data_IF_207919972929
#
_entry.id   IF_207919972929
#
_cell.length_a   1.000
_cell.length_b   1.000
_cell.length_c   1.000
_cell.angle_alpha   90.00
_cell.angle_beta   90.00
_cell.angle_gamma   90.00
#
_symmetry.space_group_name_H-M   'P 1'
#
loop_
_entity.id
_entity.type
_entity.pdbx_description
1 polymer ?
#
# COMPACT_ATOMS: atom_id res chain seq x y z
N UNK A 1 44.23 6.89 -11.26
CA UNK A 1 44.39 6.71 -9.54
C UNK A 1 43.87 5.83 -8.84
N UNK A 2 45.17 5.19 -8.22
CA UNK A 2 44.89 4.17 -7.38
C UNK A 2 44.02 4.75 -6.43
N UNK A 3 43.38 4.24 -6.08
CA UNK A 3 41.75 4.41 -5.11
C UNK A 3 42.55 4.06 -3.56
N UNK A 4 42.74 4.46 -2.72
CA UNK A 4 43.27 4.93 -1.19
C UNK A 4 42.65 3.87 -0.33
N UNK A 5 42.90 3.24 0.48
CA UNK A 5 42.49 1.98 1.04
C UNK A 5 42.07 2.59 2.10
N UNK A 6 41.75 3.80 2.48
CA UNK A 6 41.02 4.98 3.32
C UNK A 6 40.31 5.66 2.65
N UNK A 7 39.31 6.24 3.46
CA UNK A 7 38.03 7.09 2.89
C UNK A 7 38.26 8.38 3.35
N UNK A 8 38.51 9.46 3.27
CA UNK A 8 38.36 10.90 4.06
C UNK A 8 36.89 11.14 4.26
N UNK A 9 36.84 11.79 5.72
CA UNK A 9 34.81 12.32 5.54
C UNK A 9 34.61 13.46 4.26
N UNK A 10 35.34 14.06 3.64
CA UNK A 10 34.92 14.68 2.40
C UNK A 10 34.62 13.74 1.03
N UNK A 11 35.44 12.61 0.82
CA UNK A 11 34.77 11.64 0.30
C UNK A 11 33.65 11.13 0.91
N UNK A 12 33.30 10.48 2.39
CA UNK A 12 32.00 10.16 2.62
C UNK A 12 30.81 11.04 2.19
N UNK A 13 30.89 12.07 2.85
CA UNK A 13 30.51 13.28 2.43
C UNK A 13 29.71 14.10 1.10
N UNK A 14 30.64 13.42 0.14
CA UNK A 14 30.35 13.58 -1.25
C UNK A 14 29.51 12.12 -2.18
N UNK A 15 29.84 11.20 -1.81
CA UNK A 15 29.61 10.14 -2.11
C UNK A 15 27.97 9.48 -1.68
N UNK A 16 27.90 10.02 -0.59
CA UNK A 16 25.90 9.99 0.83
C UNK A 16 25.50 11.03 0.05
N UNK A 17 26.18 12.16 -0.25
CA UNK A 17 25.15 13.49 -0.53
C UNK A 17 24.80 14.11 0.89
N UNK A 18 25.53 14.19 1.96
CA UNK A 18 25.23 14.53 3.31
C UNK A 18 26.28 15.54 3.59
N UNK A 19 26.13 16.59 4.96
CA UNK A 19 26.92 17.41 5.03
C UNK A 19 27.87 16.85 5.74
N UNK A 20 29.36 17.62 5.67
CA UNK A 20 30.65 17.01 6.43
C UNK A 20 30.52 17.14 7.48
N UNK A 21 30.24 17.48 8.79
CA UNK A 21 29.93 17.36 10.08
C UNK A 21 28.65 15.84 10.38
N UNK A 22 27.73 15.67 9.54
CA UNK A 22 27.19 14.39 9.57
C UNK A 22 28.11 12.98 8.94
N UNK A 23 28.64 13.35 7.83
CA UNK A 23 30.14 12.49 7.50
C UNK A 23 30.91 12.16 8.83
N UNK A 24 31.29 13.05 9.69
CA UNK A 24 32.18 13.16 10.79
C UNK A 24 31.41 11.70 11.58
N UNK A 25 30.19 12.57 11.83
CA UNK A 25 29.78 11.62 13.29
C UNK A 25 29.43 10.32 12.59
N UNK A 26 29.27 9.94 11.49
CA UNK A 26 28.80 8.80 10.79
C UNK A 26 30.38 7.85 10.43
N UNK A 27 31.17 7.97 10.62
CA UNK A 27 32.91 7.64 10.58
C UNK A 27 33.23 7.47 12.07
N UNK A 28 32.65 8.02 13.07
CA UNK A 28 33.19 8.00 14.14
C UNK A 28 32.64 6.59 14.88
N UNK A 29 30.97 6.48 14.24
CA UNK A 29 30.37 5.49 14.65
C UNK A 29 30.62 4.22 14.14
N UNK A 30 31.01 4.17 12.77
CA UNK A 30 31.53 2.97 11.91
C UNK A 30 32.70 2.62 12.52
N UNK A 31 33.52 3.33 12.61
CA UNK A 31 35.30 3.02 13.40
C UNK A 31 35.03 2.64 15.23
N UNK A 32 33.86 3.09 16.05
CA UNK A 32 33.50 2.57 17.08
C UNK A 32 33.35 0.90 16.94
N UNK A 33 32.34 0.46 16.05
CA UNK A 33 32.05 -0.68 15.32
C UNK A 33 33.10 -2.00 15.27
N UNK A 34 34.34 -1.18 14.02
CA UNK A 34 35.32 -1.45 13.96
C UNK A 34 36.34 -1.90 15.03
N UNK A 35 36.66 -1.21 15.38
CA UNK A 35 37.20 -1.40 17.01
C UNK A 35 37.31 -2.54 17.97
N UNK A 36 36.03 -3.14 18.31
CA UNK A 36 35.03 -3.68 18.59
C UNK A 36 35.90 -4.59 18.16
N UNK A 37 35.97 -5.23 17.36
CA UNK A 37 36.60 -6.18 15.73
C UNK A 37 38.01 -6.47 16.21
N UNK A 38 38.69 -5.74 17.26
CA UNK A 38 39.68 -5.34 17.18
C UNK A 38 40.87 -4.88 16.10
N UNK A 39 40.23 -4.43 15.04
CA UNK A 39 40.74 -3.57 13.98
C UNK A 39 41.26 -2.00 14.19
N UNK A 40 42.49 -1.76 13.78
CA UNK A 40 43.08 -0.32 13.84
C UNK A 40 41.96 0.84 13.05
N UNK A 41 41.85 1.57 14.32
CA UNK A 41 41.00 2.84 13.30
C UNK A 41 41.82 4.06 12.65
N UNK A 42 41.50 5.36 12.03
CA UNK A 42 42.07 6.58 12.08
C UNK A 42 41.17 7.32 12.30
N UNK A 43 41.43 7.99 13.34
CA UNK A 43 40.11 9.31 13.27
C UNK A 43 40.10 10.32 11.81
N UNK A 44 38.66 10.28 11.86
CA UNK A 44 38.14 11.13 10.33
C UNK A 44 38.55 10.66 8.66
N UNK A 45 39.08 8.86 9.32
CA UNK A 45 39.15 8.14 8.51
C UNK A 45 38.30 6.90 8.39
N UNK A 46 37.69 6.23 7.37
CA UNK A 46 36.94 4.91 7.44
C UNK A 46 37.67 3.84 6.29
N UNK A 47 37.81 2.37 6.61
CA UNK A 47 38.59 1.72 5.77
C UNK A 47 36.70 1.78 4.80
N UNK A 48 37.54 2.23 2.90
CA UNK A 48 36.82 1.90 2.30
C UNK A 48 35.72 0.64 2.03
N UNK A 49 36.70 -0.41 2.09
CA UNK A 49 35.78 -1.97 2.01
C UNK A 49 34.94 -2.00 3.32
N UNK A 50 35.05 -1.78 4.56
CA UNK A 50 33.76 -1.80 5.40
C UNK A 50 33.14 -0.61 4.95
N UNK A 51 33.18 0.52 4.43
CA UNK A 51 32.16 1.38 4.22
C UNK A 51 31.24 1.16 3.21
N UNK A 52 31.58 0.40 2.50
CA UNK A 52 30.81 -0.01 1.15
C UNK A 52 30.29 -1.45 1.65
N UNK A 53 30.69 -2.12 1.87
CA UNK A 53 30.25 -2.98 3.14
C UNK A 53 28.85 -2.96 3.68
N UNK A 54 28.98 -1.79 4.70
CA UNK A 54 27.83 -1.50 5.37
C UNK A 54 26.86 -0.94 4.71
N UNK A 55 27.12 0.00 3.65
CA UNK A 55 25.99 0.79 3.34
C UNK A 55 25.53 0.51 1.63
N UNK A 56 26.23 -0.02 1.22
CA UNK A 56 25.98 -0.78 -0.19
C UNK A 56 25.31 -2.43 -0.16
N UNK A 57 25.86 -3.12 0.98
CA UNK A 57 26.06 -4.47 1.51
C UNK A 57 26.92 -5.38 0.91
N UNK A 58 27.17 -6.36 1.44
CA UNK A 58 28.00 -7.43 0.90
C UNK A 58 26.96 -8.03 -0.01
N UNK A 59 27.62 -7.48 -1.25
CA UNK A 59 26.64 -8.83 -2.50
C UNK A 59 27.22 -10.30 -2.24
N UNK A 60 26.34 -10.76 -0.83
CA UNK A 60 26.03 -12.07 -1.19
C UNK A 60 27.92 -12.82 -0.74
N UNK A 61 27.66 -12.98 0.89
CA UNK A 61 28.51 -14.09 1.28
C UNK A 61 27.33 -14.73 1.90
N UNK A 62 26.46 -15.45 1.35
CA UNK A 62 25.88 -16.59 1.76
C UNK A 62 26.11 -17.83 1.27
N UNK A 63 26.57 -18.96 1.90
CA UNK A 63 27.37 -19.90 1.73
C UNK A 63 28.17 -20.26 1.04
N UNK A 64 29.36 -20.05 1.37
CA UNK A 64 30.66 -21.40 1.22
C UNK A 64 30.18 -22.39 1.21
N UNK A 65 29.30 -23.07 0.25
CA UNK A 65 29.24 -24.23 -0.34
C UNK A 65 29.80 -23.99 -1.72
N UNK A 66 30.81 -25.31 -1.52
CA UNK A 66 32.33 -25.40 -2.60
C UNK A 66 31.58 -25.19 -3.63
N UNK A 67 31.07 -24.07 -4.61
CA UNK A 67 31.35 -24.17 -6.09
C UNK A 67 32.31 -23.78 -7.05
N UNK A 68 33.08 -26.08 -6.56
CA UNK A 68 33.58 -26.51 -7.52
C UNK A 68 32.94 -25.94 -9.10
N UNK A 69 33.98 -24.90 -9.93
CA UNK A 69 33.52 -24.19 -11.03
C UNK A 69 33.79 -25.67 -11.77
N UNK A 70 32.93 -26.65 -12.67
CA UNK A 70 32.82 -27.68 -13.25
C UNK A 70 33.39 -27.01 -14.46
N UNK A 71 34.53 -26.69 -15.04
CA UNK A 71 35.75 -26.94 -15.95
C UNK A 71 36.37 -28.67 -16.12
N UNK A 72 36.25 -29.00 -17.19
CA UNK A 72 36.60 -30.17 -17.05
C UNK A 72 37.52 -30.39 -18.40
N UNK A 73 38.55 -31.27 -18.24
CA UNK A 73 39.45 -31.41 -19.75
C UNK A 73 38.56 -32.90 -20.45
N UNK A 74 38.54 -32.76 -21.30
CA UNK A 74 37.57 -33.39 -22.54
C UNK A 74 39.09 -34.39 -22.96
N UNK A 75 39.43 -36.02 -22.33
CA UNK A 75 40.27 -37.19 -22.67
C UNK A 75 40.34 -37.28 -24.10
N UNK A 76 39.21 -37.26 -25.16
CA UNK A 76 39.78 -37.65 -25.97
C UNK A 76 40.21 -36.98 -27.13
N UNK A 77 40.11 -35.26 -26.74
CA UNK A 77 40.53 -33.87 -28.03
C UNK A 77 41.09 -33.06 -27.10
N UNK A 78 41.38 -33.25 -25.85
CA UNK A 78 42.26 -32.30 -25.06
C UNK A 78 41.74 -31.18 -25.03
N UNK A 79 40.51 -30.81 -25.32
CA UNK A 79 39.84 -29.07 -25.37
C UNK A 79 39.17 -29.22 -23.55
N UNK A 80 38.73 -28.28 -23.13
CA UNK A 80 38.04 -28.21 -22.47
C UNK A 80 36.78 -28.03 -22.27
N UNK A 81 35.49 -28.44 -20.91
CA UNK A 81 34.30 -28.32 -21.46
C UNK A 81 33.56 -27.74 -20.18
N UNK A 82 32.75 -27.36 -19.90
CA UNK A 82 31.64 -26.82 -18.63
C UNK A 82 30.44 -27.40 -18.77
N UNK A 83 30.06 -28.17 -17.41
CA UNK A 83 29.08 -28.69 -17.34
C UNK A 83 28.40 -28.30 -15.61
N UNK A 84 27.98 -27.59 -15.37
CA UNK A 84 26.53 -27.39 -14.34
C UNK A 84 25.70 -26.91 -14.71
N UNK A 85 24.78 -27.26 -13.54
CA UNK A 85 23.28 -27.14 -12.92
C UNK A 85 22.77 -26.00 -12.30
N UNK A 86 21.81 -25.21 -13.07
CA UNK A 86 21.57 -23.84 -12.26
C UNK A 86 20.01 -23.80 -12.58
N UNK A 87 19.31 -23.10 -11.78
CA UNK A 87 17.85 -23.46 -11.73
C UNK A 87 17.48 -22.13 -12.79
N UNK A 88 16.36 -22.54 -13.02
CA UNK A 88 16.22 -21.65 -14.22
C UNK A 88 14.78 -20.20 -13.65
N UNK A 89 14.37 -20.21 -14.19
CA UNK A 89 13.31 -18.99 -14.20
C UNK A 89 11.99 -19.32 -13.51
N UNK A 90 11.61 -20.77 -13.92
CA UNK A 90 10.47 -21.38 -13.07
C UNK A 90 10.81 -22.01 -11.68
N UNK A 91 11.81 -22.25 -11.61
CA UNK A 91 12.69 -22.54 -10.58
C UNK A 91 12.52 -24.01 -10.50
N UNK A 92 12.95 -24.67 -11.58
CA UNK A 92 13.29 -25.86 -12.14
C UNK A 92 14.41 -26.19 -12.11
N UNK A 93 15.34 -27.21 -12.16
CA UNK A 93 16.73 -27.53 -12.21
C UNK A 93 17.23 -27.97 -13.52
N UNK A 94 17.88 -27.15 -13.91
CA UNK A 94 18.19 -27.27 -15.40
C UNK A 94 19.58 -27.73 -15.38
N UNK A 95 20.03 -28.55 -16.39
CA UNK A 95 22.07 -28.80 -16.80
C UNK A 95 22.03 -28.10 -18.11
N UNK A 96 23.81 -27.48 -18.13
CA UNK A 96 23.64 -27.11 -19.16
C UNK A 96 25.25 -27.72 -19.41
N UNK A 97 25.78 -28.18 -20.28
CA UNK A 97 27.04 -28.37 -21.48
C UNK A 97 27.45 -27.47 -22.55
N UNK A 98 28.64 -27.34 -22.70
CA UNK A 98 29.19 -26.69 -23.62
C UNK A 98 30.84 -27.16 -23.72
N UNK A 99 30.89 -27.45 -24.69
CA UNK A 99 32.04 -28.11 -25.04
C UNK A 99 33.64 -27.29 -25.94
N UNK A 100 34.74 -27.45 -26.18
CA UNK A 100 34.91 -26.93 -27.26
C UNK A 100 35.98 -25.82 -26.75
N UNK A 101 36.48 -25.53 -25.69
CA UNK A 101 37.33 -24.37 -24.93
C UNK A 101 38.79 -24.94 -25.49
N UNK A 102 39.54 -23.50 -25.91
CA UNK A 102 40.96 -23.85 -25.45
C UNK A 102 41.35 -24.22 -24.24
N UNK A 103 41.16 -23.58 -23.29
CA UNK A 103 41.43 -23.50 -21.59
C UNK A 103 40.71 -23.80 -20.54
N UNK A 104 41.21 -24.14 -19.70
CA UNK A 104 39.96 -23.98 -18.35
C UNK A 104 39.55 -22.69 -18.13
N UNK A 105 40.38 -21.55 -18.35
CA UNK A 105 39.80 -19.98 -17.99
C UNK A 105 38.92 -19.47 -18.72
N UNK A 106 39.03 -20.15 -20.03
CA UNK A 106 37.61 -19.72 -20.87
C UNK A 106 36.44 -20.69 -20.70
N UNK A 107 36.48 -21.61 -20.13
CA UNK A 107 35.13 -23.05 -20.04
C UNK A 107 34.74 -22.31 -18.76
N UNK A 108 35.47 -21.61 -17.31
CA UNK A 108 35.13 -20.76 -16.38
C UNK A 108 35.07 -19.54 -16.48
N UNK A 109 35.64 -18.66 -17.59
CA UNK A 109 34.69 -17.35 -17.75
C UNK A 109 33.11 -17.41 -18.57
N UNK A 110 33.19 -18.49 -19.25
CA UNK A 110 31.59 -18.49 -19.84
C UNK A 110 30.85 -19.49 -19.04
N UNK A 111 31.29 -19.94 -18.32
CA UNK A 111 30.44 -20.23 -16.99
C UNK A 111 29.95 -19.10 -16.44
N UNK A 112 30.49 -18.30 -15.85
CA UNK A 112 30.41 -17.35 -14.84
C UNK A 112 29.26 -15.72 -16.09
N UNK A 113 29.69 -15.91 -17.42
CA UNK A 113 28.67 -14.92 -18.23
C UNK A 113 27.61 -15.65 -18.05
N UNK A 114 27.55 -17.47 -18.26
CA UNK A 114 26.22 -18.00 -18.54
C UNK A 114 25.44 -17.43 -17.39
N UNK A 115 25.54 -17.92 -16.34
CA UNK A 115 25.06 -17.80 -15.17
C UNK A 115 24.63 -16.49 -14.35
N UNK A 116 25.67 -15.45 -14.64
CA UNK A 116 25.18 -13.91 -15.05
C UNK A 116 23.92 -13.73 -15.46
N UNK A 117 24.02 -14.08 -17.01
CA UNK A 117 22.91 -13.79 -17.99
C UNK A 117 22.08 -14.74 -17.50
N UNK A 118 22.08 -15.70 -16.47
CA UNK A 118 20.75 -16.88 -16.47
C UNK A 118 20.24 -15.91 -14.97
N UNK A 119 21.23 -15.66 -14.10
CA UNK A 119 20.24 -15.03 -12.57
C UNK A 119 19.61 -13.34 -13.27
N UNK A 120 20.08 -13.19 -14.28
CA UNK A 120 19.28 -11.83 -14.66
C UNK A 120 18.54 -12.01 -16.08
N UNK A 121 17.52 -13.20 -16.15
CA UNK A 121 16.54 -13.84 -17.02
C UNK A 121 15.59 -13.11 -17.15
N UNK A 122 15.74 -11.51 -17.80
CA UNK A 122 15.08 -10.49 -17.99
C UNK A 122 14.25 -10.45 -19.76
N UNK A 123 14.73 -11.74 -20.09
CA UNK A 123 14.68 -12.04 -21.60
C UNK A 123 13.47 -12.74 -21.75
N UNK A 124 12.59 -12.92 -20.40
CA UNK A 124 11.05 -13.32 -20.41
C UNK A 124 10.23 -12.16 -21.10
N UNK A 125 8.88 -12.75 -21.93
CA UNK A 125 7.87 -12.25 -21.99
C UNK A 125 7.05 -11.63 -20.95
N UNK A 126 6.77 -10.14 -20.51
CA UNK A 126 6.18 -9.43 -19.98
C UNK A 126 5.32 -10.16 -19.37
N UNK A 127 3.97 -11.14 -19.88
CA UNK A 127 3.23 -11.78 -19.50
C UNK A 127 3.55 -13.43 -18.54
N UNK A 128 4.67 -13.52 -18.92
CA UNK A 128 5.25 -14.83 -18.18
C UNK A 128 6.05 -14.47 -17.00
N UNK A 129 6.57 -12.67 -16.49
CA UNK A 129 6.87 -11.82 -15.75
C UNK A 129 5.21 -11.84 -14.92
N UNK A 130 4.42 -11.37 -15.13
CA UNK A 130 3.29 -10.87 -14.47
C UNK A 130 2.72 -12.36 -13.58
N UNK A 131 2.88 -13.67 -14.37
CA UNK A 131 2.79 -14.59 -13.85
C UNK A 131 3.90 -14.75 -12.83
N UNK A 132 4.81 -14.78 -12.49
CA UNK A 132 5.96 -14.53 -11.68
C UNK A 132 5.21 -13.78 -10.41
N UNK A 133 5.20 -12.49 -10.67
CA UNK A 133 4.63 -11.23 -10.00
C UNK A 133 3.34 -11.72 -9.04
N UNK A 134 2.09 -12.42 -9.69
CA UNK A 134 1.10 -13.18 -9.47
C UNK A 134 1.53 -14.24 -7.84
N UNK A 135 2.30 -14.85 -8.48
CA UNK A 135 2.96 -16.17 -7.27
C UNK A 135 4.01 -15.42 -6.53
N UNK A 136 4.66 -14.18 -6.47
CA UNK A 136 5.30 -13.76 -5.13
C UNK A 136 4.18 -13.06 -4.31
N UNK A 137 3.18 -11.83 -4.85
CA UNK A 137 2.84 -11.23 -4.07
C UNK A 137 1.15 -11.33 -3.90
N UNK A 138 0.39 -12.36 -4.67
CA UNK A 138 -1.11 -12.64 -4.17
C UNK A 138 -0.67 -13.69 -2.66
N UNK A 139 0.14 -14.13 -2.60
CA UNK A 139 -0.19 -14.53 -0.56
C UNK A 139 0.05 -13.61 0.46
N UNK A 140 0.89 -12.29 -0.81
CA UNK A 140 1.30 -11.49 0.58
C UNK A 140 0.19 -9.98 0.98
N UNK A 141 -1.11 -10.08 -0.45
CA UNK A 141 -1.74 -9.22 -0.45
C UNK A 141 -3.86 -9.99 -0.01
N UNK A 142 -4.12 -9.00 0.49
CA UNK A 142 -6.01 -9.18 0.61
C UNK A 142 -6.44 -9.16 -0.82
N UNK A 143 -6.93 -10.51 -0.52
CA UNK A 143 -7.78 -10.94 -1.96
C UNK A 143 -8.53 -9.67 -2.62
N UNK A 144 -8.92 -8.75 -2.09
CA UNK A 144 -9.45 -7.10 -2.77
C UNK A 144 -8.46 -6.79 -3.44
N UNK A 145 -7.48 -6.66 -2.93
CA UNK A 145 -6.54 -5.62 -3.34
C UNK A 145 -5.92 -6.51 -4.40
N UNK A 146 -5.73 -7.57 -4.31
CA UNK A 146 -5.08 -8.71 -5.21
C UNK A 146 -6.18 -8.79 -6.60
N UNK A 147 -7.39 -8.78 -6.73
CA UNK A 147 -8.45 -8.94 -7.18
C UNK A 147 -8.11 -6.99 -8.23
N UNK A 148 -8.23 -6.31 -7.83
CA UNK A 148 -7.90 -4.92 -7.82
C UNK A 148 -6.42 -4.79 -9.15
N UNK A 149 -5.79 -5.36 -8.49
CA UNK A 149 -3.88 -5.26 -9.44
C UNK A 149 -4.53 -6.17 -10.39
N UNK A 150 -5.16 -7.52 -10.10
CA UNK A 150 -5.56 -8.28 -11.47
C UNK A 150 -5.68 -7.98 -12.59
N UNK A 151 -7.45 -7.40 -11.97
CA UNK A 151 -7.95 -6.67 -13.15
C UNK A 151 -7.51 -5.85 -14.10
N UNK A 152 -6.44 -4.89 -13.40
CA UNK A 152 -5.69 -3.69 -14.20
C UNK A 152 -4.36 -4.12 -14.64
N UNK A 153 -3.59 -5.52 -14.30
CA UNK A 153 -3.18 -6.33 -15.34
C UNK A 153 -3.57 -6.88 -16.30
N UNK A 154 -4.62 -7.39 -15.74
CA UNK A 154 -4.93 -8.41 -17.34
C UNK A 154 -5.97 -7.57 -18.34
N UNK A 155 -6.20 -6.30 -17.97
CA UNK A 155 -7.34 -5.71 -18.75
C UNK A 155 -7.02 -4.41 -19.32
N UNK A 156 -5.76 -4.24 -18.95
CA UNK A 156 -4.94 -2.88 -19.34
C UNK A 156 -3.47 -2.28 -19.59
N UNK A 157 -2.73 -3.52 -19.00
CA UNK A 157 -0.97 -3.81 -19.50
C UNK A 157 -0.67 -5.15 -19.69
N UNK A 158 -1.50 -5.90 -19.88
CA UNK A 158 -0.51 -7.31 -20.82
C UNK A 158 -1.62 -7.14 -22.17
N UNK A 159 -2.56 -6.85 -22.63
CA UNK A 159 -3.04 -6.36 -24.02
C UNK A 159 -1.78 -5.57 -24.28
N UNK A 160 -1.17 -4.30 -24.10
CA UNK A 160 0.10 -3.88 -24.64
C UNK A 160 1.44 -4.74 -24.62
N UNK A 161 1.24 -5.19 -23.66
CA UNK A 161 3.04 -5.62 -22.74
C UNK A 161 3.48 -7.06 -22.74
N UNK A 162 2.55 -7.70 -23.23
CA UNK A 162 2.29 -9.35 -22.45
C UNK A 162 3.05 -9.90 -23.37
N UNK A 163 3.13 -9.73 -24.55
CA UNK A 163 4.47 -10.51 -25.76
C UNK A 163 5.30 -9.68 -25.55
N UNK A 164 6.02 -8.93 -25.46
CA UNK A 164 7.32 -8.08 -25.21
C UNK A 164 7.59 -8.59 -24.25
N UNK A 165 9.01 -8.53 -24.82
CA UNK A 165 10.37 -9.07 -23.73
C UNK A 165 10.53 -7.82 -22.59
N UNK A 166 10.78 -7.89 -21.48
CA UNK A 166 10.88 -7.30 -20.21
C UNK A 166 11.95 -6.28 -20.16
N UNK A 167 12.91 -7.18 -20.75
CA UNK A 167 14.50 -5.93 -21.00
C UNK A 167 14.23 -4.95 -21.51
N UNK A 168 13.22 -5.45 -23.26
CA UNK A 168 12.87 -4.17 -24.42
C UNK A 168 12.01 -3.62 -23.58
N UNK A 169 11.30 -3.33 -23.02
CA UNK A 169 10.20 -2.05 -22.74
C UNK A 169 11.09 -0.93 -22.18
N UNK A 170 11.07 0.31 -22.82
CA UNK A 170 11.73 1.30 -22.94
C UNK A 170 10.74 2.57 -21.95
N UNK A 171 11.37 3.36 -21.87
CA UNK A 171 10.02 4.48 -21.74
C UNK A 171 9.62 5.04 -22.19
N UNK A 172 10.23 5.31 -23.55
CA UNK A 172 9.19 5.40 -24.70
C UNK A 172 7.85 4.48 -25.24
N UNK A 173 7.93 3.40 -24.83
CA UNK A 173 6.97 2.21 -24.54
C UNK A 173 5.62 2.32 -23.66
N UNK A 174 6.63 2.95 -22.48
CA UNK A 174 5.50 3.80 -21.59
C UNK A 174 4.16 4.29 -21.59
N UNK A 175 5.46 5.30 -22.75
CA UNK A 175 4.86 6.91 -23.01
C UNK A 175 3.92 6.40 -24.24
N UNK A 176 3.82 5.60 -24.94
CA UNK A 176 2.40 5.34 -25.83
C UNK A 176 1.39 4.53 -25.47
N UNK A 177 2.04 3.82 -24.62
CA UNK A 177 1.05 3.10 -23.71
C UNK A 177 0.08 3.49 -22.89
N UNK A 178 0.61 5.04 -23.04
CA UNK A 178 -0.22 5.58 -21.40
C UNK A 178 -0.98 6.90 -22.39
N UNK A 179 -0.92 7.47 -23.52
CA UNK A 179 -1.61 7.98 -24.44
C UNK A 179 -1.97 6.68 -25.28
N UNK A 180 -2.42 5.56 -25.32
CA UNK A 180 -3.48 4.04 -25.68
C UNK A 180 -4.75 4.93 -24.86
N UNK A 181 -3.96 4.01 -23.26
CA UNK A 181 -4.99 4.59 -22.38
C UNK A 181 -5.62 5.25 -21.84
N UNK A 182 -4.96 6.76 -21.69
CA UNK A 182 -5.54 7.91 -21.87
C UNK A 182 -7.08 7.74 -23.00
N UNK A 183 -6.42 7.36 -24.58
CA UNK A 183 -7.58 7.63 -25.59
C UNK A 183 -9.22 6.55 -25.18
N UNK A 184 -8.94 5.89 -24.09
CA UNK A 184 -9.99 4.66 -23.94
C UNK A 184 -10.59 5.42 -22.95
N UNK A 185 -11.98 4.62 -23.12
CA UNK A 185 -13.62 5.66 -21.91
C UNK A 185 -14.15 4.39 -21.36
N UNK A 186 -14.68 4.48 -20.51
CA UNK A 186 -15.17 3.74 -19.50
C UNK A 186 -16.18 2.62 -20.24
N UNK A 187 -17.19 1.65 -19.71
CA UNK A 187 -18.19 1.04 -19.71
C UNK A 187 -19.21 2.22 -20.43
N UNK A 188 -19.72 3.25 -19.92
CA UNK A 188 -20.20 3.94 -19.88
C UNK A 188 -20.11 5.04 -20.96
N UNK A 189 -18.92 4.91 -22.21
CA UNK A 189 -18.35 5.78 -23.00
C UNK A 189 -17.57 6.98 -22.38
N UNK A 190 -17.56 7.11 -20.91
CA UNK A 190 -16.88 8.14 -20.44
C UNK A 190 -15.35 7.71 -20.32
N UNK A 191 -14.57 9.20 -20.25
CA UNK A 191 -13.01 9.32 -20.41
C UNK A 191 -12.34 8.91 -18.64
N UNK A 192 -11.44 8.18 -18.74
CA UNK A 192 -10.93 7.53 -17.33
C UNK A 192 -10.29 8.66 -16.47
N UNK A 193 -10.86 8.77 -15.32
CA UNK A 193 -10.61 10.27 -14.80
C UNK A 193 -9.06 10.30 -14.38
N UNK A 194 -8.07 11.15 -14.48
CA UNK A 194 -6.83 11.32 -13.55
C UNK A 194 -6.57 10.29 -12.63
N UNK A 195 -7.42 10.13 -11.29
CA UNK A 195 -6.86 9.59 -10.66
C UNK A 195 -6.85 7.77 -10.90
N UNK A 196 -7.98 7.38 -11.89
CA UNK A 196 -7.91 6.04 -12.44
C UNK A 196 -6.33 6.18 -12.81
N UNK A 197 -6.38 6.61 -13.95
CA UNK A 197 -5.09 6.93 -14.78
C UNK A 197 -3.86 6.86 -13.56
N UNK A 198 -3.36 7.41 -12.71
CA UNK A 198 -2.46 7.17 -12.10
C UNK A 198 -2.86 6.00 -11.14
N UNK A 199 -4.01 5.47 -10.78
CA UNK A 199 -4.19 4.22 -10.29
C UNK A 199 -3.25 2.51 -11.32
N UNK A 200 -3.91 2.92 -12.49
CA UNK A 200 -3.06 2.18 -13.40
C UNK A 200 -1.67 2.06 -13.95
N UNK A 201 -1.27 3.31 -13.89
CA UNK A 201 0.15 3.49 -13.65
C UNK A 201 1.11 3.13 -12.74
N UNK A 202 0.61 3.42 -11.91
CA UNK A 202 0.49 3.13 -10.34
C UNK A 202 1.09 1.42 -10.44
N UNK A 203 0.31 0.42 -11.01
CA UNK A 203 0.54 -0.87 -11.31
C UNK A 203 1.57 -1.19 -12.04
N UNK A 204 1.40 -0.86 -13.11
CA UNK A 204 2.57 -1.09 -13.76
C UNK A 204 4.01 -0.84 -13.52
N UNK A 205 4.44 0.36 -13.11
CA UNK A 205 5.19 0.41 -11.89
C UNK A 205 5.84 -0.24 -10.98
N UNK A 206 4.93 -0.47 -10.02
CA UNK A 206 4.88 -1.39 -8.93
C UNK A 206 5.55 -2.69 -9.96
N UNK A 207 4.82 -3.61 -10.67
CA UNK A 207 5.43 -4.64 -11.20
C UNK A 207 7.24 -3.86 -11.81
N UNK A 208 7.27 -3.16 -12.61
CA UNK A 208 8.63 -2.94 -13.07
C UNK A 208 9.93 -2.83 -11.71
N UNK A 209 8.97 -2.44 -10.96
CA UNK A 209 9.94 -2.50 -9.44
C UNK A 209 10.36 -3.65 -9.23
N UNK A 210 9.14 -4.26 -9.03
CA UNK A 210 9.31 -5.64 -8.65
C UNK A 210 10.47 -6.76 -9.38
N UNK A 211 10.24 -6.53 -10.53
CA UNK A 211 11.48 -7.11 -11.64
C UNK A 211 12.78 -6.39 -11.34
N UNK A 212 12.80 -4.75 -11.18
CA UNK A 212 14.13 -4.61 -10.32
C UNK A 212 15.16 -5.20 -9.32
N UNK A 213 14.05 -5.28 -8.16
CA UNK A 213 14.06 -5.92 -7.27
C UNK A 213 14.45 -7.04 -7.21
N UNK A 214 14.09 -8.18 -7.23
CA UNK A 214 14.11 -9.44 -7.76
C UNK A 214 14.20 -10.22 -8.55
N UNK A 215 14.11 -9.62 -10.19
CA UNK A 215 14.60 -10.45 -11.64
C UNK A 215 15.51 -9.71 -12.22
N UNK A 216 16.29 -8.61 -11.68
CA UNK A 216 17.17 -8.56 -12.33
C UNK A 216 17.73 -7.26 -13.37
N UNK A 217 15.94 -6.69 -13.84
CA UNK A 217 15.92 -5.44 -14.61
C UNK A 217 16.97 -4.03 -13.55
N UNK A 218 17.51 -3.97 -14.69
CA UNK A 218 18.50 -2.55 -13.88
C UNK A 218 17.16 -1.13 -13.99
N UNK A 219 16.54 -0.89 -14.65
CA UNK A 219 16.06 0.49 -14.40
C UNK A 219 14.07 -0.12 -15.02
N UNK A 220 13.50 0.54 -13.86
CA UNK A 220 12.03 1.14 -13.83
C UNK A 220 11.68 1.85 -15.18
N UNK A 221 11.07 1.22 -16.30
CA UNK A 221 11.09 2.48 -17.47
C UNK A 221 9.79 3.64 -17.15
N UNK A 222 8.63 2.44 -16.07
CA UNK A 222 7.33 3.34 -15.76
C UNK A 222 7.86 4.18 -14.73
N UNK A 223 8.89 4.50 -14.12
CA UNK A 223 9.25 5.40 -13.38
C UNK A 223 9.43 6.27 -14.10
N UNK A 224 10.83 6.17 -15.36
CA UNK A 224 11.29 6.90 -15.85
C UNK A 224 10.28 7.64 -17.14
N UNK A 225 9.41 7.20 -17.39
CA UNK A 225 8.59 7.72 -17.98
C UNK A 225 7.42 8.37 -17.20
N UNK A 226 7.60 8.77 -16.03
CA UNK A 226 6.83 9.76 -15.35
C UNK A 226 5.06 9.21 -15.44
N UNK A 227 3.91 9.49 -14.31
CA UNK A 227 2.87 9.02 -14.08
C UNK A 227 2.24 9.55 -15.08
N UNK A 228 0.88 8.85 -15.59
CA UNK A 228 -0.02 9.89 -16.73
C UNK A 228 -1.24 10.49 -16.25
N UNK A 229 -1.48 10.52 -14.63
CA UNK A 229 -2.43 10.99 -13.80
C UNK A 229 -2.08 11.70 -12.81
N UNK A 230 -3.15 12.76 -12.68
CA UNK A 230 -2.69 13.25 -10.97
C UNK A 230 -4.15 12.70 -9.81
N UNK A 231 -3.66 12.78 -8.74
CA UNK A 231 -4.61 13.43 -7.68
C UNK A 231 -5.51 14.49 -7.55
N UNK A 232 -6.53 14.00 -8.21
CA UNK A 232 -7.19 15.30 -8.00
C UNK A 232 -8.23 15.33 -6.68
N UNK A 233 -7.77 16.14 -5.80
CA UNK A 233 -8.44 16.69 -4.91
C UNK A 233 -9.55 17.09 -4.91
N UNK A 234 -10.90 16.02 -4.61
CA UNK A 234 -12.30 16.71 -4.64
C UNK A 234 -12.56 17.22 -2.89
N UNK A 235 -13.16 17.73 -3.26
CA UNK A 235 -13.68 19.03 -2.17
C UNK A 235 -15.14 17.54 -1.44
N UNK A 236 -14.40 17.25 0.32
CA UNK A 236 -14.97 16.44 0.67
C UNK A 236 -16.65 17.25 1.49
N UNK A 237 -17.26 16.71 0.60
CA UNK A 237 -19.15 16.47 0.86
C UNK A 237 -19.21 16.09 2.15
N UNK A 238 -20.28 16.74 2.74
CA UNK A 238 -20.32 16.58 4.50
C UNK A 238 -22.67 17.35 4.35
N UNK A 239 -23.39 16.83 5.20
CA UNK A 239 -24.05 17.38 5.61
C UNK A 239 -23.92 17.81 7.37
N UNK A 240 -24.58 18.79 7.80
CA UNK A 240 -24.85 19.56 8.70
C UNK A 240 -25.74 18.46 9.42
N UNK A 241 -25.79 18.59 10.69
CA UNK A 241 -26.95 17.78 11.91
C UNK A 241 -28.35 18.37 10.90
N UNK A 242 -28.68 19.26 10.95
CA UNK A 242 -29.98 19.89 10.71
C UNK A 242 -30.60 18.69 8.89
N UNK A 243 -29.38 18.84 8.21
CA UNK A 243 -29.45 17.95 6.64
C UNK A 243 -29.54 16.73 6.71
N UNK A 244 -28.76 15.64 7.72
CA UNK A 244 -28.85 14.85 8.72
C UNK A 244 -30.46 14.30 8.90
N UNK A 245 -30.55 15.28 9.92
CA UNK A 245 -32.04 15.07 10.89
C UNK A 245 -33.21 15.30 9.77
N UNK A 246 -32.82 16.22 8.75
CA UNK A 246 -34.46 16.13 7.85
C UNK A 246 -34.12 14.53 6.44
N UNK A 247 -32.71 14.54 6.36
CA UNK A 247 -33.24 12.49 5.68
C UNK A 247 -33.10 11.76 6.37
N UNK A 248 -33.11 11.80 7.75
CA UNK A 248 -33.44 10.37 8.66
C UNK A 248 -34.78 10.20 8.80
N UNK A 249 -35.63 11.34 9.17
CA UNK A 249 -36.74 11.71 9.50
C UNK A 249 -37.83 10.86 7.78
N UNK A 250 -37.37 11.09 6.36
CA UNK A 250 -37.23 10.34 5.23
C UNK A 250 -37.26 9.04 5.20
N UNK A 251 -36.32 8.88 6.29
CA UNK A 251 -35.99 6.98 5.83
C UNK A 251 -36.49 6.02 7.10
N UNK A 252 -37.52 6.62 8.02
CA UNK A 252 -38.83 6.07 8.67
C UNK A 252 -39.48 5.24 8.13
N UNK A 253 -39.82 4.94 7.20
CA UNK A 253 -40.72 4.14 6.56
C UNK A 253 -39.94 3.00 6.71
N UNK A 254 -38.85 2.45 6.36
CA UNK A 254 -37.77 1.33 6.66
C UNK A 254 -36.68 0.98 7.25
N UNK A 255 -37.28 0.63 8.08
CA UNK A 255 -36.37 0.25 9.76
C UNK A 255 -35.05 -0.04 9.50
N UNK A 256 -34.64 -1.13 8.60
CA UNK A 256 -33.30 -1.47 8.23
C UNK A 256 -32.19 -0.58 7.90
N UNK A 257 -33.12 0.69 6.73
CA UNK A 257 -32.48 1.50 6.22
C UNK A 257 -31.94 2.64 7.66
N UNK A 258 -32.77 3.15 8.18
CA UNK A 258 -33.10 3.83 9.56
C UNK A 258 -32.16 3.53 10.42
N UNK A 259 -31.81 2.69 10.69
CA UNK A 259 -30.90 1.93 11.64
C UNK A 259 -29.21 1.94 11.50
N UNK A 260 -29.34 1.74 10.07
CA UNK A 260 -28.35 1.30 9.26
C UNK A 260 -27.32 2.78 8.59
N UNK A 261 -28.25 4.05 8.89
CA UNK A 261 -28.06 5.48 8.60
C UNK A 261 -27.54 5.87 9.90
N UNK A 262 -28.54 5.79 10.78
CA UNK A 262 -28.12 6.16 12.23
C UNK A 262 -26.83 5.96 12.68
N UNK A 263 -26.13 4.34 12.54
CA UNK A 263 -25.26 4.15 12.99
C UNK A 263 -23.79 4.58 12.25
N UNK A 264 -24.26 4.58 10.83
CA UNK A 264 -23.38 5.44 9.95
C UNK A 264 -23.22 6.58 10.61
N UNK A 265 -24.10 7.37 10.99
CA UNK A 265 -23.77 8.83 11.08
C UNK A 265 -22.90 9.37 12.65
N UNK A 266 -24.02 8.68 13.10
CA UNK A 266 -23.52 9.03 14.87
C UNK A 266 -22.30 8.20 15.69
N UNK A 267 -21.94 7.09 14.97
CA UNK A 267 -20.95 6.41 15.20
C UNK A 267 -19.54 6.33 14.31
N UNK A 268 -19.86 7.38 12.94
CA UNK A 268 -18.41 7.72 12.22
C UNK A 268 -17.86 5.94 10.84
N UNK A 269 -18.77 5.04 11.46
CA UNK A 269 -18.35 3.55 10.93
C UNK A 269 -18.06 3.45 9.64
N UNK A 270 -17.31 2.36 8.92
CA UNK A 270 -17.31 2.77 7.62
C UNK A 270 -18.37 1.55 6.98
N UNK A 271 -18.75 2.47 5.75
CA UNK A 271 -20.05 1.13 5.47
C UNK A 271 -19.90 -0.66 5.60
N UNK A 272 -18.38 -1.07 4.95
CA UNK A 272 -18.66 -2.19 5.22
C UNK A 272 -18.00 -2.89 6.59
N UNK A 273 -17.89 -1.77 7.40
CA UNK A 273 -17.70 -1.96 9.09
C UNK A 273 -19.43 -2.33 9.66
N UNK A 274 -20.17 -1.58 8.93
CA UNK A 274 -21.78 -1.56 9.28
C UNK A 274 -22.00 -2.69 8.71
N UNK A 275 -22.15 -2.70 7.86
CA UNK A 275 -22.59 -4.50 6.89
C UNK A 275 -21.90 -5.65 7.37
N UNK A 276 -21.11 -5.55 8.50
CA UNK A 276 -20.26 -7.02 9.30
C UNK A 276 -21.23 -6.61 10.61
N UNK A 277 -21.37 -5.71 10.97
CA UNK A 277 -22.35 -6.09 12.33
C UNK A 277 -22.87 -7.29 12.88
N UNK A 278 -22.97 -7.79 13.84
CA UNK A 278 -23.28 -9.10 14.76
C UNK A 278 -24.25 -8.79 16.16
N UNK A 279 -25.34 -9.14 16.55
CA UNK A 279 -25.69 -8.86 17.54
C UNK A 279 -24.48 -9.08 18.86
N UNK A 280 -23.31 -9.94 18.79
CA UNK A 280 -22.16 -10.26 19.49
C UNK A 280 -21.50 -9.20 19.71
N UNK A 281 -21.58 -8.02 18.63
CA UNK A 281 -20.62 -6.71 18.83
C UNK A 281 -21.09 -5.74 19.38
N UNK A 282 -22.43 -5.88 19.84
CA UNK A 282 -22.90 -4.73 21.01
C UNK A 282 -22.94 -5.43 22.43
N UNK A 283 -22.79 -4.15 23.65
CA UNK A 283 -22.97 -4.39 24.72
C UNK A 283 -23.50 -2.97 25.19
N UNK A 284 -24.80 -3.45 25.54
CA UNK A 284 -25.77 -2.32 25.93
C UNK A 284 -25.49 -2.17 27.36
N UNK A 285 -25.06 -2.93 28.09
CA UNK A 285 -24.61 -2.01 29.89
C UNK A 285 -23.50 -1.58 29.56
N UNK A 286 -22.64 -1.64 28.87
CA UNK A 286 -21.55 -0.51 28.96
C UNK A 286 -21.90 0.30 27.64
N UNK A 287 -22.83 0.31 26.46
CA UNK A 287 -23.45 1.16 25.42
C UNK A 287 -22.17 1.13 24.60
N UNK A 288 -21.55 0.02 24.41
CA UNK A 288 -20.44 0.28 23.62
C UNK A 288 -20.84 -1.00 22.16
N UNK A 289 -20.26 -0.71 21.08
CA UNK A 289 -20.16 -1.35 20.11
C UNK A 289 -18.31 -1.61 19.14
N UNK A 290 -18.38 -3.10 19.41
CA UNK A 290 -17.27 -3.69 18.67
C UNK A 290 -16.81 -3.39 17.43
N UNK A 291 -15.91 -2.74 16.26
CA UNK A 291 -15.73 -2.54 15.16
C UNK A 291 -14.27 -3.20 14.86
N UNK A 292 -14.64 -4.86 14.46
CA UNK A 292 -13.43 -5.61 14.36
C UNK A 292 -13.45 -6.78 13.09
N UNK A 293 -14.29 -6.23 12.46
CA UNK A 293 -14.71 -6.80 10.95
C UNK A 293 -15.30 -5.67 9.62
N UNK A 294 -15.21 -6.25 8.77
CA UNK A 294 -15.65 -5.52 7.75
C UNK A 294 -15.84 -6.30 6.35
N UNK A 295 -17.38 -6.01 5.76
CA UNK A 295 -18.29 -7.05 5.19
C UNK A 295 -17.61 -6.31 3.66
N UNK A 296 -17.37 -7.51 2.70
CA UNK A 296 -17.14 -7.03 1.03
C UNK A 296 -17.99 -8.58 0.14
N UNK A 297 -18.60 -7.94 -0.74
CA UNK A 297 -18.53 -8.97 -1.86
C UNK A 297 -17.64 -8.91 -3.27
N UNK A 298 -17.13 -9.95 -2.88
CA UNK A 298 -16.26 -10.17 -3.83
C UNK A 298 -16.52 -11.20 -4.90
N UNK A 299 -16.54 -11.33 -5.74
CA UNK A 299 -16.66 -12.17 -7.30
C UNK A 299 -18.48 -13.38 -6.94
N UNK A 300 -19.28 -12.48 -6.16
CA UNK A 300 -20.34 -12.61 -6.01
C UNK A 300 -20.56 -13.71 -5.01
N UNK A 301 -19.54 -14.04 -3.84
CA UNK A 301 -19.59 -13.85 -2.62
C UNK A 301 -19.85 -13.22 -1.43
N UNK A 302 -20.38 -13.45 -0.58
CA UNK A 302 -20.02 -12.35 0.73
C UNK A 302 -18.78 -12.89 1.43
N UNK A 303 -18.15 -11.89 1.87
CA UNK A 303 -16.77 -12.24 2.32
C UNK A 303 -16.63 -11.45 3.64
N UNK A 304 -15.96 -11.93 5.24
CA UNK A 304 -16.21 -10.82 5.93
C UNK A 304 -14.39 -10.62 6.27
N UNK A 305 -13.88 -9.80 6.45
CA UNK A 305 -12.52 -9.19 6.70
C UNK A 305 -12.13 -9.21 8.17
N UNK A 306 -10.66 -9.25 8.32
CA UNK A 306 -10.60 -8.24 9.39
C UNK A 306 -10.19 -6.91 9.07
N UNK A 307 -10.17 -5.78 10.27
CA UNK A 307 -9.82 -4.38 9.76
C UNK A 307 -8.56 -4.56 9.02
N UNK A 308 -8.40 -3.61 8.07
CA UNK A 308 -7.07 -3.42 7.13
C UNK A 308 -5.94 -2.87 7.95
N UNK A 309 -6.33 -1.78 9.17
CA UNK A 309 -5.61 -2.06 10.55
C UNK A 309 -5.46 -2.24 11.38
N UNK A 310 -4.32 -2.38 12.60
CA UNK A 310 -4.58 -2.35 13.76
C UNK A 310 -5.71 -1.55 14.25
N UNK A 311 -5.48 -0.09 14.33
CA UNK A 311 -6.21 1.02 14.96
C UNK A 311 -7.73 0.82 14.09
N UNK A 312 -7.80 0.11 13.14
CA UNK A 312 -9.54 0.09 12.83
C UNK A 312 -10.14 -1.15 13.85
N UNK A 313 -9.45 -2.04 14.32
CA UNK A 313 -10.04 -2.27 15.46
C UNK A 313 -10.16 -1.52 16.91
N UNK A 314 -11.43 -1.33 17.15
CA UNK A 314 -11.41 -0.56 18.01
C UNK A 314 -13.49 -0.51 18.25
N UNK A 315 -13.22 -0.33 19.68
CA UNK A 315 -14.70 0.03 20.49
C UNK A 315 -15.03 1.60 20.92
N UNK A 316 -16.04 1.89 20.00
CA UNK A 316 -16.65 3.13 19.87
C UNK A 316 -17.78 3.08 21.22
N UNK A 317 -18.10 3.96 22.29
CA UNK A 317 -19.36 4.37 23.18
C UNK A 317 -20.18 5.02 22.28
N UNK A 318 -21.69 4.12 22.23
CA UNK A 318 -22.53 4.79 21.14
C UNK A 318 -22.79 5.86 22.49
N UNK A 319 -24.05 6.80 21.86
CA UNK A 319 -24.99 7.70 21.98
C UNK A 319 -26.00 7.13 23.11
N UNK A 320 -26.63 6.95 24.69
CA UNK A 320 -27.51 6.87 24.76
C UNK A 320 -28.48 7.08 24.22
N UNK A 321 -29.67 7.72 23.22
CA UNK A 321 -30.42 7.30 22.51
C UNK A 321 -30.27 6.19 21.35
N UNK A 322 -29.03 6.55 20.86
CA UNK A 322 -29.00 4.65 19.70
C UNK A 322 -28.28 3.72 20.56
N UNK A 323 -28.03 3.52 21.67
CA UNK A 323 -28.31 2.40 22.27
C UNK A 323 -29.23 1.69 22.49
N UNK A 324 -30.66 2.53 23.07
CA UNK A 324 -31.82 2.26 22.82
C UNK A 324 -32.72 1.81 21.56
N UNK A 325 -32.48 2.82 21.30
CA UNK A 325 -32.52 2.58 19.44
C UNK A 325 -32.34 1.11 19.02
N UNK A 326 -30.52 0.58 18.98
CA UNK A 326 -30.00 -0.76 18.84
C UNK A 326 -30.69 -1.19 19.26
N UNK A 327 -30.94 -1.72 20.26
CA UNK A 327 -31.25 -2.43 21.40
C UNK A 327 -32.95 -2.93 20.74
N UNK A 328 -33.79 -1.55 20.37
CA UNK A 328 -35.25 -2.60 19.84
C UNK A 328 -34.94 -2.78 18.48
N UNK A 329 -34.30 -2.26 17.79
CA UNK A 329 -33.99 -2.97 16.59
C UNK A 329 -33.71 -4.53 16.56
N UNK A 330 -32.58 -4.71 17.49
CA UNK A 330 -32.50 -6.42 17.44
C UNK A 330 -33.64 -7.08 17.76
N UNK A 331 -34.71 -6.04 18.65
CA UNK A 331 -35.66 -7.07 18.87
C UNK A 331 -36.53 -7.43 18.17
N UNK A 332 -36.34 -6.61 17.46
CA UNK A 332 -37.36 -6.87 15.83
C UNK A 332 -36.79 -8.37 15.27
N UNK A 333 -35.67 -8.47 15.85
CA UNK A 333 -35.36 -10.06 14.73
C UNK A 333 -35.98 -11.62 15.70
N UNK A 334 -36.77 -11.89 14.91
CA UNK A 334 -37.32 -13.43 15.77
C UNK A 334 -36.44 -14.65 16.04
N UNK A 335 -35.48 -14.12 15.38
CA UNK A 335 -34.21 -15.72 15.70
C UNK A 335 -32.78 -15.48 15.12
N UNK A 336 -32.05 -13.97 14.87
CA UNK A 336 -31.04 -13.55 14.42
C UNK A 336 -30.21 -14.40 14.95
N UNK A 337 -29.07 -15.40 14.61
CA UNK A 337 -28.22 -16.38 15.03
C UNK A 337 -26.79 -15.32 15.95
N UNK A 338 -26.26 -15.62 16.59
CA UNK A 338 -25.50 -14.41 17.00
C UNK A 338 -24.24 -14.27 16.80
N UNK A 339 -24.11 -14.67 15.44
CA UNK A 339 -22.61 -14.42 14.41
C UNK A 339 -23.61 -13.67 13.20
N UNK A 340 -24.94 -13.77 13.09
CA UNK A 340 -25.33 -13.17 11.90
C UNK A 340 -25.36 -12.02 11.90
N UNK A 341 -25.34 -11.35 10.71
CA UNK A 341 -25.26 -10.04 10.30
C UNK A 341 -26.46 -9.10 10.42
N UNK A 342 -26.71 -8.03 11.41
CA UNK A 342 -27.75 -7.53 11.93
C UNK A 342 -28.14 -6.41 10.81
N UNK A 343 -27.16 -6.20 9.29
CA UNK A 343 -27.69 -5.24 8.23
C UNK A 343 -27.71 -6.15 7.06
N UNK A 344 -28.28 -7.52 6.37
CA UNK A 344 -27.61 -8.20 5.62
C UNK A 344 -28.49 -8.04 4.05
N UNK A 345 -27.79 -6.59 4.11
CA UNK A 345 -27.91 -6.19 2.65
C UNK A 345 -26.76 -5.96 1.97
N UNK A 346 -26.22 -5.38 0.85
CA UNK A 346 -25.23 -5.33 -0.18
C UNK A 346 -25.18 -3.74 0.05
N UNK A 347 -24.06 -3.29 -0.29
CA UNK A 347 -23.94 -1.91 -0.33
C UNK A 347 -24.71 -1.23 -1.26
N UNK A 348 -24.85 -1.69 -2.75
CA UNK A 348 -25.81 -1.19 -3.48
C UNK A 348 -27.24 -0.45 -2.81
N UNK A 349 -27.83 -1.57 -2.21
CA UNK A 349 -28.87 -1.00 -1.54
C UNK A 349 -28.62 0.43 -0.88
N UNK A 350 -27.51 -0.01 0.39
CA UNK A 350 -27.51 1.57 0.83
C UNK A 350 -27.62 2.60 -0.27
N UNK A 351 -26.49 2.63 -1.25
CA UNK A 351 -26.80 3.38 -2.31
C UNK A 351 -27.82 4.05 -2.71
N UNK A 352 -28.80 3.08 -3.12
CA UNK A 352 -30.30 3.30 -3.55
C UNK A 352 -30.87 4.22 -2.25
N UNK A 353 -31.22 3.67 -1.15
CA UNK A 353 -31.82 4.19 -0.22
C UNK A 353 -31.21 5.63 0.51
N UNK A 354 -30.01 5.78 0.00
CA UNK A 354 -29.51 7.12 0.22
C UNK A 354 -29.63 7.85 -1.01
N UNK A 355 -29.96 7.59 -2.17
CA UNK A 355 -30.69 8.24 -3.39
C UNK A 355 -31.61 8.39 -2.76
N UNK A 356 -32.88 7.83 -2.50
CA UNK A 356 -33.95 7.46 -2.01
C UNK A 356 -34.42 8.50 -1.18
N UNK A 357 -33.46 8.97 0.10
CA UNK A 357 -33.54 9.47 0.90
C UNK A 357 -33.43 11.00 1.15
N UNK A 358 -31.90 11.43 0.07
CA UNK A 358 -31.66 12.51 -0.23
C UNK A 358 -33.20 13.03 -1.09
N UNK A 359 -33.21 12.85 -1.58
CA UNK A 359 -34.60 13.16 -3.01
C UNK A 359 -35.56 13.44 -2.00
N UNK A 360 -35.90 12.53 -1.19
CA UNK A 360 -37.43 12.59 -0.38
C UNK A 360 -37.41 13.87 0.47
N UNK A 361 -36.04 13.89 1.25
CA UNK A 361 -35.74 15.26 2.45
C UNK A 361 -35.08 16.16 1.40
N UNK A 362 -34.84 16.50 0.25
CA UNK A 362 -34.65 17.48 -0.49
C UNK A 362 -32.98 18.42 -0.14
N UNK A 363 -32.33 17.55 0.37
CA UNK A 363 -30.77 18.03 0.80
C UNK A 363 -30.09 17.19 -0.21
N UNK A 364 -28.44 17.78 -0.09
CA UNK A 364 -27.91 17.53 -1.03
C UNK A 364 -27.45 16.12 -1.53
N UNK A 365 -27.10 15.47 -2.68
CA UNK A 365 -26.85 13.85 -2.37
C UNK A 365 -25.53 13.85 -1.97
N UNK A 366 -24.96 13.08 -0.94
CA UNK A 366 -23.74 12.61 -0.54
C UNK A 366 -23.30 10.96 -0.66
N UNK A 367 -22.18 10.75 -1.08
CA UNK A 367 -21.30 9.44 -0.61
C UNK A 367 -22.05 8.78 0.31
N UNK A 368 -22.12 7.60 0.52
CA UNK A 368 -22.14 7.06 2.07
C UNK A 368 -21.01 6.83 3.06
N UNK A 369 -19.60 6.83 2.57
CA UNK A 369 -18.44 7.31 2.68
C UNK A 369 -19.00 9.12 3.92
N UNK A 370 -19.29 9.71 2.83
CA UNK A 370 -19.34 10.96 3.64
C UNK A 370 -20.31 11.57 4.61
N UNK A 371 -20.74 10.82 4.93
CA UNK A 371 -21.35 10.23 6.56
C UNK A 371 -20.65 10.41 7.36
N UNK A 372 -19.65 9.75 7.33
CA UNK A 372 -18.09 9.33 8.48
C UNK A 372 -17.72 11.18 8.11
N UNK A 373 -17.46 11.83 7.30
CA UNK A 373 -16.77 13.32 7.34
C UNK A 373 -18.39 14.14 8.13
N UNK A 374 -19.30 13.81 8.05
CA UNK A 374 -19.90 14.67 8.10
C UNK A 374 -20.53 14.59 9.84
N UNK A 375 -19.83 13.05 10.58
CA UNK A 375 -19.36 13.03 11.66
C UNK A 375 -18.35 13.47 12.83
N UNK A 376 -17.50 13.17 11.43
CA UNK A 376 -15.94 13.94 11.88
C UNK A 376 -16.26 15.73 11.65
N UNK A 377 -17.12 16.25 11.23
CA UNK A 377 -17.49 17.65 10.90
C UNK A 377 -18.15 18.11 12.31
N UNK A 378 -19.37 17.51 12.69
CA UNK A 378 -20.15 17.43 13.68
C UNK A 378 -18.69 17.51 15.45
N UNK A 379 -18.49 16.68 15.39
CA UNK A 379 -17.25 16.59 16.38
C UNK A 379 -15.92 17.89 16.53
N UNK A 380 -15.60 17.98 15.64
CA UNK A 380 -14.91 19.20 15.46
C UNK A 380 -15.72 20.76 15.38
N UNK A 381 -17.32 20.61 15.37
CA UNK A 381 -18.32 21.81 15.57
C UNK A 381 -18.18 21.79 17.06
N UNK A 382 -18.25 20.56 17.63
CA UNK A 382 -18.86 20.37 19.26
C UNK A 382 -17.09 20.53 19.96
N UNK A 383 -16.16 20.86 19.40
CA UNK A 383 -14.91 21.25 19.97
C UNK A 383 -13.69 20.30 20.23
N UNK A 384 -14.30 19.03 20.10
CA UNK A 384 -13.36 17.99 20.15
C UNK A 384 -11.89 17.90 19.50
N UNK A 385 -11.01 17.37 19.84
CA UNK A 385 -9.39 17.07 19.52
C UNK A 385 -9.49 16.55 18.16
N UNK A 386 -8.49 17.17 17.81
CA UNK A 386 -8.05 16.28 16.18
C UNK A 386 -7.60 14.52 16.86
N UNK A 387 -7.12 14.33 17.70
CA UNK A 387 -6.48 13.22 18.16
C UNK A 387 -7.61 12.20 18.94
N UNK A 388 -8.60 12.76 19.49
CA UNK A 388 -9.96 12.10 19.96
C UNK A 388 -10.56 11.59 19.02
N UNK A 389 -10.96 11.92 18.09
CA UNK A 389 -12.12 12.00 16.48
C UNK A 389 -10.95 10.72 15.61
N UNK A 390 -9.92 11.19 15.95
CA UNK A 390 -8.86 10.29 15.15
C UNK A 390 -9.53 8.58 15.55
N UNK A 391 -9.08 8.43 16.87
CA UNK A 391 -9.18 7.51 17.79
C UNK A 391 -10.59 6.70 17.70
N UNK A 392 -11.53 7.65 18.06
CA UNK A 392 -12.81 6.95 17.90
C UNK A 392 -13.38 6.58 16.44
N UNK A 393 -13.24 7.39 15.33
CA UNK A 393 -13.25 7.16 13.88
C UNK A 393 -11.97 5.81 13.34
N UNK A 394 -10.76 5.67 14.16
CA UNK A 394 -10.13 5.04 13.69
C UNK A 394 -9.56 4.71 12.59
N UNK A 395 -8.71 6.20 12.12
CA UNK A 395 -7.71 6.86 11.37
C UNK A 395 -6.63 5.93 11.85
N UNK A 396 -5.46 5.97 11.02
CA UNK A 396 -4.26 5.13 10.98
C UNK A 396 -3.18 6.45 11.41
N UNK A 397 -3.48 7.27 10.81
CA UNK A 397 -2.67 8.59 11.29
C UNK A 397 -3.31 9.84 11.43
N UNK A 398 -3.14 10.93 12.79
CA UNK A 398 -3.88 12.09 12.62
C UNK A 398 -3.86 12.64 11.75
N UNK A 399 -2.70 12.46 10.71
CA UNK A 399 -2.87 13.53 9.21
C UNK A 399 -3.99 13.53 8.18
N UNK A 400 -5.12 11.95 8.81
CA UNK A 400 -6.15 11.90 7.92
C UNK A 400 -7.19 12.57 8.46
N UNK A 401 -6.95 13.07 10.32
CA UNK A 401 -8.06 14.34 10.58
C UNK A 401 -7.92 15.47 10.14
N UNK A 402 -6.22 15.69 10.04
CA UNK A 402 -5.72 17.44 10.22
C UNK A 402 -6.34 17.49 8.52
N UNK A 403 -6.57 16.55 7.47
CA UNK A 403 -7.93 17.29 6.25
C UNK A 403 -8.26 17.88 6.70
N UNK A 404 -9.49 17.92 7.62
CA UNK A 404 -10.63 18.92 8.21
C UNK A 404 -9.77 20.24 8.79
N UNK A 405 -8.53 20.45 8.74
CA UNK A 405 -8.47 21.46 9.45
C UNK A 405 -8.94 22.77 9.36
N UNK A 406 -9.59 22.72 8.11
CA UNK A 406 -10.25 24.12 7.65
C UNK A 406 -11.88 24.39 8.65
N UNK A 407 -12.16 23.30 9.31
CA UNK A 407 -13.38 23.33 9.77
C UNK A 407 -13.13 23.53 11.54
N UNK A 408 -11.91 23.18 11.87
CA UNK A 408 -11.49 23.45 13.26
C UNK A 408 -11.61 25.37 13.78
N UNK A 409 -12.24 25.58 14.33
CA UNK A 409 -12.87 26.83 14.59
C UNK A 409 -10.92 27.33 14.63
N UNK A 410 -11.00 28.68 14.57
CA UNK A 410 -10.00 29.80 15.05
C UNK A 410 -9.87 30.25 16.04
N UNK A 411 -9.48 29.52 17.41
CA UNK A 411 -9.42 29.94 18.39
C UNK A 411 -8.34 31.21 18.87
N UNK A 412 -8.11 31.99 18.39
CA UNK A 412 -7.17 33.19 18.49
C UNK A 412 -7.62 33.87 19.48
N UNK A 413 -8.66 34.36 19.58
CA UNK A 413 -9.14 35.50 20.14
C UNK A 413 -9.57 35.18 21.61
N UNK A 414 -10.08 33.28 21.64
CA UNK A 414 -10.19 32.98 23.01
C UNK A 414 -8.67 32.42 23.79
N UNK A 415 -7.66 32.27 23.11
CA UNK A 415 -6.92 32.06 23.76
C UNK A 415 -5.97 32.88 23.86
N UNK A 416 -6.15 34.28 23.35
CA UNK A 416 -5.94 35.79 23.61
C UNK A 416 -6.46 36.31 25.00
N UNK A 417 -7.85 35.68 24.83
CA UNK A 417 -8.61 36.61 26.09
C UNK A 417 -8.24 35.41 27.64
N UNK A 418 -7.70 34.75 27.35
CA UNK A 418 -7.53 33.34 28.54
C UNK A 418 -5.99 33.58 28.71
N UNK A 419 -5.26 33.72 28.09
CA UNK A 419 -3.66 34.29 28.22
C UNK A 419 -3.53 35.40 29.08
N UNK A 420 -4.93 36.23 29.02
CA UNK A 420 -4.77 37.81 29.78
C UNK A 420 -5.66 37.67 31.24
N UNK A 421 -6.78 36.90 30.87
CA UNK A 421 -7.12 35.89 32.50
C UNK A 421 -6.45 35.17 33.35
N UNK A 422 -5.27 34.44 32.81
CA UNK A 422 -4.71 33.65 33.36
C UNK A 422 -3.07 34.74 33.97
N UNK A 423 -2.73 35.84 33.19
CA UNK A 423 -2.01 37.46 33.30
C UNK A 423 -2.79 37.78 34.58
N UNK A 424 -3.54 37.81 34.82
CA UNK A 424 -4.32 38.84 35.94
C UNK A 424 -4.55 38.64 37.44
N UNK A 425 -4.83 36.90 37.55
CA UNK A 425 -3.95 36.29 38.53
C UNK A 425 -5.64 36.55 39.14
N UNK A 426 -6.86 35.80 39.18
CA UNK A 426 -7.26 36.41 40.06
C UNK A 426 -8.64 35.00 40.15
#
# INVERSE_FOLDING_TARGET
MASTMFMRVDEVAEELGVSVPYAYKLIRSMNAELKKTGCITISGRIDRKFFHEKFYGTRGQSERSENRMAAFKDKKNGSWYAQFRYTDWRGERQQKLKRGFATKKEAQAWEREFLMQKQADVNMTFESFAQLYEKDMKPKLKLNTWLTKESIIQKKILPYFGKRKLSEITAKDVMDWQNAIRGLTDAKGKPYSPTYLKTVHNQLSALFNHAVRYYGLQVNPAAKAGNMGVEERREMLFWTKEEYLKFIDAMMDKPLSYYAFEMLYWCGIREGELLALTPTDFDFEAGTVSINKSYQRLKGKDVITTPKTKKSNRVIKMPKFLCGEMEDYLKMFYSTGANERIFPVSKHYLHHEMDRGAKAAGVKRIRIHDLRHSHISLLIDMGFTALAIADRVGHESIDITYRYAHLFPTRQTEMADKLDFERMGT
#
